data_IF_895509305005
#
_entry.id   IF_895509305005
#
_cell.length_a   1.000
_cell.length_b   1.000
_cell.length_c   1.000
_cell.angle_alpha   90.00
_cell.angle_beta   90.00
_cell.angle_gamma   90.00
#
_symmetry.space_group_name_H-M   'P 1'
#
loop_
_entity.id
_entity.type
_entity.pdbx_description
1 polymer ?
#
# COMPACT_ATOMS: atom_id res chain seq x y z
N UNK A 1 -1.05 -20.48 -11.85
CA UNK A 1 -1.86 -19.80 -11.13
C UNK A 1 -1.74 -18.28 -10.57
N UNK A 2 -2.79 -17.56 -10.96
CA UNK A 2 -2.76 -16.20 -11.05
C UNK A 2 -2.98 -15.71 -9.38
N UNK A 3 -1.69 -15.07 -8.93
CA UNK A 3 -1.19 -13.78 -7.53
C UNK A 3 -2.77 -13.30 -7.45
N UNK A 4 -3.45 -13.69 -6.56
CA UNK A 4 -4.35 -13.17 -5.60
C UNK A 4 -3.68 -11.82 -5.26
N UNK A 5 -4.83 -10.66 -5.76
CA UNK A 5 -3.75 -9.30 -5.66
C UNK A 5 -4.15 -9.11 -4.13
N UNK A 6 -3.67 -8.96 -3.46
CA UNK A 6 -3.96 -8.57 -1.58
C UNK A 6 -4.83 -7.18 -1.58
N UNK A 7 -5.53 -7.34 -1.20
CA UNK A 7 -6.49 -5.80 -0.39
C UNK A 7 -5.75 -5.26 0.70
N UNK A 8 -5.05 -4.11 0.47
CA UNK A 8 -4.42 -3.10 1.52
C UNK A 8 -5.71 -1.79 1.33
N UNK A 9 -6.05 -1.99 3.00
CA UNK A 9 -6.42 -0.33 3.43
C UNK A 9 -5.22 0.46 3.98
N UNK A 10 -5.99 2.02 3.34
CA UNK A 10 -5.04 3.02 3.04
C UNK A 10 -4.33 3.04 4.51
N UNK A 11 -4.93 2.47 5.72
CA UNK A 11 -4.03 2.48 7.13
C UNK A 11 -2.73 1.53 7.07
N UNK A 12 -3.31 0.24 6.47
CA UNK A 12 -1.78 -0.53 5.98
C UNK A 12 -0.73 -0.47 4.92
N UNK A 13 -1.68 0.52 3.76
CA UNK A 13 -0.46 1.02 3.29
C UNK A 13 0.24 1.84 3.59
N UNK A 14 -0.47 2.85 4.95
CA UNK A 14 0.61 4.38 5.40
C UNK A 14 1.28 3.75 6.34
N UNK A 15 1.12 2.14 7.29
CA UNK A 15 2.02 1.57 8.04
C UNK A 15 2.95 1.24 7.58
N UNK A 16 3.13 0.81 6.16
CA UNK A 16 4.48 0.21 5.25
C UNK A 16 5.12 1.24 5.01
N UNK A 17 4.23 2.58 4.95
CA UNK A 17 5.47 3.54 4.30
C UNK A 17 6.39 4.27 5.09
N UNK A 18 5.55 4.51 6.26
CA UNK A 18 6.69 4.79 7.63
C UNK A 18 7.31 4.17 7.91
N UNK A 19 6.74 2.58 7.97
CA UNK A 19 8.23 1.26 8.21
C UNK A 19 9.35 1.64 7.07
N UNK A 20 8.61 1.55 5.70
CA UNK A 20 10.16 1.58 4.81
C UNK A 20 10.24 3.05 4.79
N UNK A 21 10.50 4.03 5.38
CA UNK A 21 10.96 5.61 5.38
C UNK A 21 12.03 5.25 6.18
N UNK A 22 11.85 4.38 7.62
CA UNK A 22 13.05 3.92 8.49
C UNK A 22 13.64 2.71 7.85
N UNK A 23 12.82 2.01 7.93
CA UNK A 23 13.81 0.41 7.25
C UNK A 23 14.49 0.43 5.92
N UNK A 24 13.73 0.56 5.53
CA UNK A 24 13.31 0.58 4.13
C UNK A 24 12.55 -0.23 2.87
N UNK A 25 12.14 -0.45 1.98
CA UNK A 25 11.10 -1.41 1.01
C UNK A 25 11.36 -2.45 0.93
N UNK A 26 12.54 -3.10 1.53
CA UNK A 26 12.85 -4.54 1.43
C UNK A 26 12.47 -4.55 2.67
N UNK A 27 12.88 -4.30 3.65
CA UNK A 27 12.00 -4.62 5.50
C UNK A 27 10.55 -4.70 5.42
N UNK A 28 9.57 -3.50 4.57
CA UNK A 28 8.61 -3.56 4.70
C UNK A 28 7.65 -4.42 3.57
N UNK A 29 8.32 -4.94 2.76
CA UNK A 29 8.13 -6.05 2.46
C UNK A 29 7.76 -7.59 3.10
N UNK A 30 9.20 -7.59 3.50
CA UNK A 30 8.62 -8.79 4.49
C UNK A 30 8.12 -8.36 5.91
N UNK A 31 7.52 -7.16 6.47
CA UNK A 31 7.00 -6.90 7.25
C UNK A 31 5.71 -6.86 7.62
N UNK A 32 5.08 -6.67 6.82
CA UNK A 32 3.51 -6.55 5.81
C UNK A 32 3.73 -7.44 4.87
N UNK A 33 4.36 -8.51 4.48
CA UNK A 33 3.82 -9.16 3.07
C UNK A 33 3.84 -8.68 2.07
N UNK A 34 3.60 -7.50 1.36
CA UNK A 34 3.56 -6.55 0.70
C UNK A 34 4.53 -6.35 -0.36
N UNK A 35 4.50 -6.29 -1.68
CA UNK A 35 5.71 -6.47 -2.75
C UNK A 35 6.18 -4.78 -2.64
N UNK A 36 7.37 -5.00 -3.03
CA UNK A 36 8.43 -3.32 -3.16
C UNK A 36 7.91 -3.06 -4.06
N UNK A 37 7.31 -3.34 -5.08
CA UNK A 37 6.58 -2.80 -6.06
C UNK A 37 5.17 -1.87 -5.59
N UNK A 38 4.66 -2.64 -4.71
CA UNK A 38 3.18 -1.86 -4.03
C UNK A 38 3.74 -0.98 -3.06
N UNK A 39 4.85 -0.71 -1.85
CA UNK A 39 5.36 -0.15 -1.18
C UNK A 39 5.95 1.23 -1.88
N UNK A 40 6.60 1.04 -3.03
CA UNK A 40 6.99 2.05 -4.21
C UNK A 40 6.30 2.76 -4.50
N UNK A 41 5.22 2.44 -4.84
CA UNK A 41 3.68 3.02 -5.45
C UNK A 41 3.03 3.75 -4.37
N UNK A 42 2.64 3.25 -3.38
CA UNK A 42 2.07 3.39 -2.34
C UNK A 42 2.85 5.15 -1.75
N UNK A 43 4.60 5.07 -1.71
CA UNK A 43 5.03 6.31 -1.10
C UNK A 43 5.08 7.09 -2.40
N UNK A 44 4.58 7.39 -3.97
CA UNK A 44 4.22 7.90 -4.70
C UNK A 44 3.05 8.71 -4.27
N UNK A 45 2.08 7.66 -4.03
CA UNK A 45 0.60 8.06 -3.93
C UNK A 45 0.50 8.73 -2.61
N UNK A 46 0.97 8.81 -1.42
CA UNK A 46 1.18 8.85 0.15
C UNK A 46 0.30 10.28 0.27
N UNK A 47 0.16 11.46 -0.24
CA UNK A 47 -0.53 12.28 -0.06
C UNK A 47 -1.92 11.97 -0.67
N UNK A 48 -2.22 11.40 -1.28
CA UNK A 48 -3.30 10.88 -1.50
C UNK A 48 -4.32 9.76 -0.55
N UNK A 49 -2.99 8.94 -0.45
CA UNK A 49 -3.55 8.01 0.59
C UNK A 49 -3.81 8.65 2.07
N UNK A 50 -3.23 10.02 2.48
CA UNK A 50 -3.68 10.61 3.66
C UNK A 50 -4.71 11.55 3.78
N UNK A 51 -5.10 11.80 2.14
CA UNK A 51 -6.62 12.51 2.17
C UNK A 51 -7.71 11.56 2.07
N UNK A 52 -7.25 10.71 1.91
CA UNK A 52 -8.70 8.84 2.07
C UNK A 52 -9.03 9.14 3.34
N UNK A 53 -10.12 8.50 3.40
CA UNK A 53 -10.84 8.19 4.84
C UNK A 53 -10.08 6.68 4.94
N UNK A 54 -9.48 7.13 6.33
CA UNK A 54 -8.60 5.63 6.41
C UNK A 54 -9.37 4.69 6.62
N UNK A 55 -10.71 4.84 6.45
CA UNK A 55 -11.42 2.79 5.79
C UNK A 55 -11.59 2.71 4.41
N UNK A 56 -11.50 3.99 3.72
CA UNK A 56 -11.73 3.70 2.83
C UNK A 56 -10.61 2.95 1.73
N UNK A 57 -11.14 1.95 1.15
CA UNK A 57 -10.34 1.09 -0.27
C UNK A 57 -10.45 1.82 -1.42
N UNK A 58 -9.17 2.41 -1.94
CA UNK A 58 -8.99 3.23 -3.02
C UNK A 58 -10.14 2.86 -4.10
N UNK A 59 -10.59 3.32 -4.84
CA UNK A 59 -11.70 3.47 -5.91
C UNK A 59 -11.29 1.76 -6.66
N UNK A 60 -11.48 1.08 -6.62
CA UNK A 60 -11.65 -0.15 -7.70
C UNK A 60 -12.82 0.58 -9.16
N UNK A 61 -11.83 0.58 -10.20
CA UNK A 61 -12.24 1.55 -11.40
C UNK A 61 -13.61 0.16 -11.86
N UNK A 62 -14.46 0.68 -11.56
CA UNK A 62 -15.67 -0.12 -11.83
C UNK A 62 -15.32 -0.96 -13.54
N UNK A 63 -15.25 -1.78 -13.35
CA UNK A 63 -14.91 -2.76 -14.77
C UNK A 63 -16.50 -2.98 -15.46
N UNK A 64 -16.63 -2.19 -16.31
CA UNK A 64 -17.83 -1.92 -17.18
C UNK A 64 -18.36 -3.07 -17.79
#
# INVERSE_FOLDING_TARGET
MGKVRASYTAKEKLAAISYAEAHGNRAAGREFGCNEACVRLWRKQKPSLLCQKKNQRGERGQSA
#
